data_IF_004471294998
#
_entry.id   IF_004471294998
#
_cell.length_a   1.000
_cell.length_b   1.000
_cell.length_c   1.000
_cell.angle_alpha   90.00
_cell.angle_beta   90.00
_cell.angle_gamma   90.00
#
_symmetry.space_group_name_H-M   'P 1'
#
loop_
_entity.id
_entity.type
_entity.pdbx_description
1 polymer ?
#
# COMPACT_ATOMS: atom_id res chain seq x y z
N UNK A 1 -4.35 21.68 9.76
CA UNK A 1 -3.63 20.43 8.87
C UNK A 1 -2.98 20.95 7.64
N UNK A 2 -2.03 20.67 7.46
CA UNK A 2 -0.87 21.03 6.66
C UNK A 2 -1.15 19.63 5.06
N UNK A 3 -0.97 20.05 3.90
CA UNK A 3 -1.16 19.02 2.87
C UNK A 3 0.41 18.35 2.93
N UNK A 4 1.13 18.10 3.26
CA UNK A 4 1.67 16.94 3.89
C UNK A 4 1.46 16.34 4.78
N UNK A 5 0.35 16.36 5.97
CA UNK A 5 -0.26 15.66 6.93
C UNK A 5 -1.32 14.52 6.10
N UNK A 6 -2.00 14.87 5.58
CA UNK A 6 -3.31 14.72 4.07
C UNK A 6 -2.66 13.71 3.54
N UNK A 7 -1.55 13.66 2.93
CA UNK A 7 -0.76 13.20 2.17
C UNK A 7 -0.25 12.24 2.53
N UNK A 8 0.44 12.39 3.73
CA UNK A 8 0.59 10.95 4.50
C UNK A 8 -0.51 9.90 5.20
N UNK A 9 -1.51 10.32 5.49
CA UNK A 9 -2.82 9.78 5.81
C UNK A 9 -2.91 8.75 4.80
N UNK A 10 -3.06 9.57 3.24
CA UNK A 10 -3.31 8.79 1.97
C UNK A 10 -2.54 7.68 1.16
N UNK A 11 -0.91 8.29 1.62
CA UNK A 11 -0.07 6.94 1.18
C UNK A 11 -0.01 5.96 2.30
N UNK A 12 -0.47 6.35 3.52
CA UNK A 12 -0.64 5.30 4.58
C UNK A 12 -1.72 4.02 4.04
N UNK A 13 -2.96 4.82 3.58
CA UNK A 13 -4.47 3.99 3.01
C UNK A 13 -4.00 3.25 2.31
N UNK A 14 -3.12 3.71 1.29
CA UNK A 14 -2.41 2.93 0.09
C UNK A 14 -1.77 1.90 0.45
N UNK A 15 -0.67 1.61 0.96
CA UNK A 15 0.25 0.44 1.30
C UNK A 15 -0.65 -0.27 2.04
N UNK A 16 -1.62 0.33 3.05
CA UNK A 16 -2.56 -0.83 4.32
C UNK A 16 -3.18 -1.28 3.30
N UNK A 17 -3.98 -1.09 2.81
CA UNK A 17 -4.96 -1.76 1.52
C UNK A 17 -4.65 -2.55 0.68
N UNK A 18 -3.26 -2.25 0.68
CA UNK A 18 -2.66 -3.45 -0.62
C UNK A 18 -2.04 -4.36 0.70
N UNK A 19 -1.57 -4.57 1.19
CA UNK A 19 -1.05 -5.42 2.71
C UNK A 19 -1.85 -6.42 2.80
N UNK A 20 -2.89 -5.86 3.63
CA UNK A 20 -3.77 -6.58 3.92
C UNK A 20 -4.81 -7.07 3.01
N UNK A 21 -4.97 -6.74 1.60
CA UNK A 21 -5.30 -7.43 0.31
C UNK A 21 -4.32 -8.77 0.30
N UNK A 22 -3.23 -8.00 0.16
CA UNK A 22 -2.51 -9.33 -0.27
C UNK A 22 -2.24 -10.60 0.66
N UNK A 23 -2.15 -10.17 1.94
CA UNK A 23 -2.12 -11.22 3.05
C UNK A 23 -3.52 -11.90 3.55
N UNK A 24 -4.50 -11.00 2.60
CA UNK A 24 -6.30 -11.88 3.07
C UNK A 24 -6.32 -11.67 4.60
N UNK A 25 -5.95 -10.98 5.20
CA UNK A 25 -6.48 -10.59 6.80
C UNK A 25 -7.31 -9.50 6.62
N UNK A 26 -7.79 -8.69 6.24
CA UNK A 26 -8.95 -7.51 6.41
C UNK A 26 -10.33 -8.22 5.48
N UNK A 27 -11.35 -7.76 6.31
CA UNK A 27 -12.39 -7.78 5.97
C UNK A 27 -12.79 -6.55 5.05
N UNK A 28 -13.63 -6.98 3.82
CA UNK A 28 -14.12 -6.49 2.88
C UNK A 28 -14.51 -4.88 3.19
N UNK A 29 -15.21 -4.62 4.46
CA UNK A 29 -15.63 -3.38 4.89
C UNK A 29 -14.31 -2.26 5.19
N UNK A 30 -13.10 -3.04 5.49
CA UNK A 30 -12.00 -2.21 5.77
C UNK A 30 -11.25 -1.84 4.71
N UNK A 31 -11.25 -2.59 3.63
CA UNK A 31 -10.55 -2.67 2.74
C UNK A 31 -11.53 -1.82 1.13
N UNK A 32 -13.12 -1.60 1.73
CA UNK A 32 -13.51 -0.56 0.96
C UNK A 32 -13.20 0.82 1.62
N UNK A 33 -12.92 0.93 2.95
CA UNK A 33 -13.16 2.23 3.63
C UNK A 33 -11.47 2.97 3.24
N UNK A 34 -10.69 1.85 3.36
CA UNK A 34 -9.68 1.78 3.22
C UNK A 34 -9.19 2.59 1.41
N UNK A 35 -9.73 2.43 0.58
CA UNK A 35 -9.97 2.29 -0.85
C UNK A 35 -10.54 4.22 -1.38
N UNK A 36 -11.50 4.28 -0.26
CA UNK A 36 -12.06 5.82 0.28
C UNK A 36 -10.82 6.75 0.33
N UNK A 37 -10.13 6.20 1.49
CA UNK A 37 -9.19 7.24 1.82
C UNK A 37 -7.50 7.59 0.72
N UNK A 38 -7.67 6.36 -0.39
CA UNK A 38 -6.79 6.32 -0.97
C UNK A 38 -6.42 7.77 -2.06
N UNK A 39 -5.06 8.48 -2.39
CA UNK A 39 -4.65 9.34 -2.98
C UNK A 39 -5.04 9.21 -4.64
N UNK A 40 -4.65 10.55 -5.07
CA UNK A 40 -4.48 10.30 -6.52
C UNK A 40 -3.17 9.69 -6.81
N UNK A 41 -2.44 10.09 -6.09
CA UNK A 41 -0.72 9.65 -6.61
C UNK A 41 -0.47 8.47 -6.24
N UNK A 42 0.25 8.04 -7.10
CA UNK A 42 0.98 6.58 -6.70
C UNK A 42 2.02 7.11 -5.80
N UNK A 43 2.01 6.04 -4.88
CA UNK A 43 2.90 6.00 -3.96
C UNK A 43 4.00 4.59 -3.63
N UNK A 44 4.85 4.19 -3.40
CA UNK A 44 5.72 2.91 -3.19
C UNK A 44 5.11 2.78 -2.27
N UNK A 45 5.34 1.24 -2.26
CA UNK A 45 5.19 0.13 -1.35
C UNK A 45 6.66 0.09 -0.29
N UNK A 46 7.60 0.40 -0.60
CA UNK A 46 8.61 0.32 -0.37
C UNK A 46 9.12 1.71 -0.64
N UNK A 47 9.02 2.72 1.13
CA UNK A 47 9.85 3.70 0.67
C UNK A 47 11.38 4.03 0.35
N UNK A 48 11.70 2.87 0.86
CA UNK A 48 13.65 2.88 0.69
C UNK A 48 14.28 2.08 -0.17
N UNK A 49 13.07 0.98 -0.97
CA UNK A 49 13.03 0.42 -2.26
C UNK A 49 13.12 0.97 -3.30
N UNK A 50 13.86 0.52 -4.56
CA UNK A 50 13.70 1.29 -5.84
C UNK A 50 13.00 1.62 -6.81
N UNK A 51 12.99 2.07 -7.64
CA UNK A 51 11.37 2.61 -8.89
C UNK A 51 11.13 1.96 -9.55
N UNK A 52 11.70 0.49 -9.33
CA UNK A 52 11.25 -0.88 -10.07
C UNK A 52 10.13 -1.45 -9.42
N UNK A 53 9.32 -1.80 -10.29
CA UNK A 53 7.74 -2.58 -10.00
C UNK A 53 6.81 -2.25 -10.61
N UNK A 54 5.60 -2.91 -9.83
CA UNK A 54 4.56 -3.09 -11.05
C UNK A 54 3.46 -1.86 -10.48
N UNK A 55 2.92 -1.32 -11.27
CA UNK A 55 1.88 -0.61 -10.79
C UNK A 55 0.51 -1.21 -10.51
N UNK A 56 0.10 -1.01 -9.35
CA UNK A 56 -1.35 -1.46 -9.26
C UNK A 56 -2.15 0.09 -8.97
N UNK A 57 -3.01 -0.23 -10.02
CA UNK A 57 -4.21 0.74 -10.00
C UNK A 57 -5.20 1.25 -8.91
N UNK A 58 -5.66 0.09 -8.59
CA UNK A 58 -6.60 -0.20 -7.29
C UNK A 58 -6.20 0.27 -5.85
N UNK A 59 -5.18 0.59 -5.79
CA UNK A 59 -4.32 1.49 -4.50
C UNK A 59 -3.60 2.35 -5.09
N UNK A 60 -3.31 2.44 -6.32
CA UNK A 60 -2.61 3.75 -6.49
C UNK A 60 -1.29 3.28 -6.19
N UNK A 61 -0.18 1.97 -6.38
CA UNK A 61 0.57 2.06 -5.22
C UNK A 61 1.62 0.99 -6.34
N UNK A 62 2.70 1.36 -6.15
CA UNK A 62 4.06 1.07 -6.92
C UNK A 62 4.75 -0.23 -6.05
N UNK A 63 4.33 -1.53 -6.51
CA UNK A 63 4.86 -2.49 -5.56
C UNK A 63 6.20 -3.04 -6.23
N UNK A 64 7.02 -2.19 -5.55
CA UNK A 64 8.78 -2.11 -5.32
C UNK A 64 9.12 -3.33 -5.07
N UNK A 65 8.50 -4.23 -4.53
CA UNK A 65 9.24 -5.13 -3.51
C UNK A 65 8.63 -6.67 -4.03
N UNK A 66 9.46 -7.27 -3.94
CA UNK A 66 9.04 -9.37 -4.56
C UNK A 66 8.14 -9.43 -3.47
N UNK A 67 7.47 -11.02 -4.02
CA UNK A 67 6.42 -11.46 -2.89
C UNK A 67 7.11 -12.52 -2.05
N UNK A 68 8.56 -12.67 -2.55
CA UNK A 68 9.64 -13.27 -1.63
C UNK A 68 9.64 -12.20 -0.09
N UNK A 69 10.20 -11.27 -0.51
CA UNK A 69 10.56 -10.52 0.10
C UNK A 69 9.02 -9.90 1.03
N UNK A 70 7.80 -9.64 1.16
CA UNK A 70 6.65 -9.63 1.74
C UNK A 70 6.40 -10.36 2.90
N UNK A 71 6.80 -11.91 2.30
CA UNK A 71 6.25 -13.29 3.33
C UNK A 71 7.89 -13.54 3.99
N UNK A 72 8.44 -12.92 3.28
CA UNK A 72 10.14 -13.49 4.58
C UNK A 72 9.78 -13.45 6.32
N UNK A 73 9.10 -12.73 6.37
CA UNK A 73 8.91 -12.40 7.99
C UNK A 73 8.06 -14.08 8.42
N UNK A 74 7.04 -14.53 7.42
CA UNK A 74 6.59 -15.93 7.95
C UNK A 74 7.37 -16.73 8.09
N UNK A 75 8.62 -17.23 7.62
CA UNK A 75 9.52 -18.00 7.96
C UNK A 75 10.51 -17.86 9.24
N UNK A 76 9.83 -17.42 10.15
CA UNK A 76 10.54 -17.18 11.41
C UNK A 76 9.48 -17.53 12.72
#
# INVERSE_FOLDING_TARGET
MSYAEKFGEKALAQRLGFLLEFLEVADENILKRLAQLTGKAYVKLDLMGGEEGKYLAKWRLKVNLSKEALTEWQRY
#
